data_IF_638823657541
#
_entry.id   IF_638823657541
#
_cell.length_a   1.000
_cell.length_b   1.000
_cell.length_c   1.000
_cell.angle_alpha   90.00
_cell.angle_beta   90.00
_cell.angle_gamma   90.00
#
_symmetry.space_group_name_H-M   'P 1'
#
loop_
_entity.id
_entity.type
_entity.pdbx_description
1 polymer ?
#
# COMPACT_ATOMS: atom_id res chain seq x y z
N UNK A 1 61.74 7.10 -12.36
CA UNK A 1 60.34 5.58 -12.37
C UNK A 1 59.13 6.53 -11.93
N UNK A 2 57.98 5.38 -13.17
CA UNK A 2 56.61 5.50 -12.69
C UNK A 2 56.57 4.97 -12.01
N UNK A 3 56.24 4.71 -10.59
CA UNK A 3 55.01 4.38 -9.66
C UNK A 3 53.98 4.74 -10.24
N UNK A 4 53.42 3.36 -10.16
CA UNK A 4 51.39 2.87 -10.75
C UNK A 4 50.94 2.30 -9.43
N UNK A 5 50.34 2.59 -8.74
CA UNK A 5 49.41 2.24 -7.62
C UNK A 5 47.97 1.76 -8.34
N UNK A 6 47.32 0.55 -7.96
CA UNK A 6 46.38 -0.38 -8.96
C UNK A 6 45.28 -0.57 -7.40
N UNK A 7 44.51 0.46 -7.50
CA UNK A 7 42.99 -0.49 -6.65
C UNK A 7 41.98 -1.35 -7.22
N UNK A 8 42.27 -2.37 -6.57
CA UNK A 8 41.33 -3.79 -6.64
C UNK A 8 39.76 -4.03 -6.14
N UNK A 9 40.06 -3.39 -4.75
CA UNK A 9 38.68 -3.01 -3.84
C UNK A 9 38.23 -2.05 -4.23
N UNK A 10 36.49 -2.55 -4.48
CA UNK A 10 35.12 -1.98 -4.68
C UNK A 10 35.13 -0.67 -3.82
N UNK A 11 35.49 -0.96 -2.57
CA UNK A 11 35.56 0.00 -1.48
C UNK A 11 36.10 1.11 -1.54
N UNK A 12 37.78 0.93 -1.82
CA UNK A 12 38.94 1.41 -1.63
C UNK A 12 38.83 2.44 -3.32
N UNK A 13 37.59 2.13 -4.67
CA UNK A 13 37.89 2.93 -5.48
C UNK A 13 37.03 3.66 -5.37
N UNK A 14 35.75 3.58 -4.62
CA UNK A 14 34.68 4.17 -3.96
C UNK A 14 34.76 5.30 -3.34
N UNK A 15 35.83 5.18 -2.26
CA UNK A 15 36.34 6.16 -1.33
C UNK A 15 37.13 6.73 -2.13
N UNK A 16 38.23 6.66 -2.88
CA UNK A 16 39.43 7.43 -3.80
C UNK A 16 38.05 8.59 -4.53
N UNK A 17 37.41 8.24 -5.31
CA UNK A 17 36.06 8.41 -6.43
C UNK A 17 35.15 9.92 -5.55
N UNK A 18 34.92 9.14 -4.39
CA UNK A 18 34.21 10.54 -3.75
C UNK A 18 34.66 11.36 -2.56
N UNK A 19 36.38 11.42 -2.20
CA UNK A 19 36.87 11.98 -1.24
C UNK A 19 38.04 12.04 -2.07
N UNK A 20 39.16 11.00 -2.22
CA UNK A 20 40.76 10.76 -2.19
C UNK A 20 40.60 12.26 -3.55
N UNK A 21 40.20 12.00 -4.38
CA UNK A 21 40.32 12.70 -5.70
C UNK A 21 40.32 13.83 -4.91
N UNK A 22 39.28 14.92 -4.97
CA UNK A 22 39.26 16.01 -4.55
C UNK A 22 40.23 16.62 -3.52
N UNK A 23 40.52 15.21 -2.55
CA UNK A 23 42.16 15.99 -1.93
C UNK A 23 43.45 15.87 -2.59
N UNK A 24 43.62 14.75 -3.68
CA UNK A 24 44.77 15.36 -4.44
C UNK A 24 44.56 16.29 -5.40
N UNK A 25 43.13 16.97 -5.99
CA UNK A 25 43.20 17.96 -6.65
C UNK A 25 43.91 19.27 -5.45
N UNK A 26 43.83 19.20 -4.38
CA UNK A 26 44.09 20.06 -3.63
C UNK A 26 45.49 20.46 -3.28
N UNK A 27 46.28 19.36 -3.58
CA UNK A 27 47.80 19.18 -3.32
C UNK A 27 48.50 18.81 -4.67
N UNK A 28 47.78 18.28 -6.14
CA UNK A 28 48.40 17.99 -7.39
C UNK A 28 47.60 18.39 -8.38
N UNK A 29 48.29 18.72 -9.75
CA UNK A 29 47.06 18.64 -10.75
C UNK A 29 46.94 17.27 -11.22
N UNK A 30 45.45 16.95 -11.13
CA UNK A 30 45.21 15.83 -12.08
C UNK A 30 44.55 15.48 -12.94
N UNK A 31 45.41 14.94 -13.89
CA UNK A 31 44.90 14.45 -14.92
C UNK A 31 43.89 13.23 -15.43
N UNK A 32 42.67 13.30 -15.69
CA UNK A 32 41.65 12.08 -15.47
C UNK A 32 41.78 11.78 -17.09
N UNK A 33 41.71 10.16 -17.24
CA UNK A 33 41.20 9.43 -18.56
C UNK A 33 39.83 9.67 -19.37
N UNK A 34 39.35 9.56 -20.32
CA UNK A 34 37.91 9.37 -20.74
C UNK A 34 37.01 8.71 -20.25
N UNK A 35 37.49 7.40 -20.13
CA UNK A 35 36.88 6.37 -19.41
C UNK A 35 37.21 6.57 -18.04
N UNK A 36 37.81 7.21 -17.15
CA UNK A 36 37.53 7.76 -15.75
C UNK A 36 36.31 8.71 -15.89
N UNK A 37 36.44 9.47 -16.55
CA UNK A 37 34.96 10.45 -16.46
C UNK A 37 33.80 9.98 -16.58
N UNK A 38 33.61 9.13 -17.66
CA UNK A 38 32.50 8.28 -17.93
C UNK A 38 32.12 7.54 -16.72
N UNK A 39 33.20 6.71 -15.79
CA UNK A 39 32.73 6.07 -14.87
C UNK A 39 32.60 6.94 -13.59
N UNK A 40 32.31 8.41 -13.22
CA UNK A 40 32.01 9.40 -11.95
C UNK A 40 31.12 8.53 -11.67
N UNK A 41 31.02 8.88 -10.45
CA UNK A 41 29.87 9.09 -9.43
C UNK A 41 28.59 9.86 -9.84
N UNK A 42 27.41 9.10 -10.06
CA UNK A 42 26.11 9.30 -10.58
C UNK A 42 25.12 9.81 -9.01
N UNK A 43 24.84 11.07 -9.30
CA UNK A 43 23.54 11.09 -8.17
C UNK A 43 21.99 10.59 -8.39
N UNK A 44 21.46 9.72 -7.91
CA UNK A 44 20.34 9.28 -7.74
C UNK A 44 19.31 10.48 -8.24
N UNK A 45 18.54 10.49 -8.81
CA UNK A 45 17.27 11.40 -9.42
C UNK A 45 16.42 10.34 -10.07
N UNK A 46 15.33 10.40 -9.49
CA UNK A 46 14.42 9.57 -9.82
C UNK A 46 13.81 11.30 -11.04
N UNK A 47 13.61 10.53 -12.40
CA UNK A 47 12.92 11.54 -13.60
C UNK A 47 11.93 11.66 -13.96
N UNK A 48 11.08 10.33 -13.33
CA UNK A 48 9.38 10.31 -13.72
C UNK A 48 9.19 9.03 -12.90
N UNK A 49 7.77 8.71 -12.36
CA UNK A 49 7.00 7.55 -11.96
C UNK A 49 5.61 7.69 -12.18
N UNK A 50 5.33 6.27 -12.68
CA UNK A 50 3.71 6.06 -12.93
C UNK A 50 3.38 4.97 -11.52
N UNK A 51 2.09 5.58 -10.92
CA UNK A 51 1.36 4.91 -10.08
C UNK A 51 0.23 4.51 -10.88
N UNK A 52 -0.46 2.91 -10.76
CA UNK A 52 -1.31 2.61 -11.23
C UNK A 52 -2.22 1.49 -10.63
N UNK A 53 -3.48 1.85 -10.32
CA UNK A 53 -4.18 0.36 -9.66
C UNK A 53 -4.46 -0.64 -10.25
N UNK A 54 -3.88 -2.03 -10.01
CA UNK A 54 -4.11 -3.22 -10.99
C UNK A 54 -5.36 -3.92 -10.40
N UNK A 55 -6.18 -3.65 -10.78
CA UNK A 55 -7.52 -4.29 -10.24
C UNK A 55 -7.65 -5.90 -10.22
N UNK A 56 -7.09 -6.97 -11.46
CA UNK A 56 -6.70 -7.90 -11.46
C UNK A 56 -6.33 -9.17 -10.37
N UNK A 57 -5.22 -8.17 -9.77
CA UNK A 57 -4.10 -9.03 -8.70
C UNK A 57 -4.36 -8.31 -7.46
N UNK A 58 -5.52 -6.66 -7.42
CA UNK A 58 -5.70 -5.79 -6.16
C UNK A 58 -4.04 -5.70 -5.10
N UNK A 59 -3.26 -4.93 -6.59
CA UNK A 59 -1.95 -4.03 -6.00
C UNK A 59 -1.90 -2.46 -6.68
N UNK A 60 -0.97 -2.06 -6.38
CA UNK A 60 -0.78 -0.58 -6.38
C UNK A 60 0.28 -1.22 -7.19
N UNK A 61 0.57 -1.11 -8.43
CA UNK A 61 2.07 -0.62 -9.73
C UNK A 61 2.96 0.47 -9.45
N UNK A 62 3.92 0.53 -9.38
CA UNK A 62 4.89 1.88 -9.81
C UNK A 62 5.76 1.88 -10.63
N UNK A 63 6.01 2.04 -11.82
CA UNK A 63 6.65 2.49 -12.77
C UNK A 63 7.48 3.38 -12.12
N UNK A 64 9.34 3.10 -12.15
CA UNK A 64 9.94 4.46 -12.08
C UNK A 64 11.17 4.52 -13.21
N UNK A 65 11.13 5.78 -13.64
CA UNK A 65 12.35 5.73 -14.12
C UNK A 65 13.61 6.77 -13.44
N UNK A 66 15.13 6.36 -13.45
CA UNK A 66 15.80 6.97 -12.83
C UNK A 66 17.22 7.22 -13.54
N UNK A 67 16.50 7.20 -15.35
CA UNK A 67 17.48 8.01 -16.26
C UNK A 67 18.99 7.07 -16.51
N UNK A 68 19.60 7.42 -15.37
CA UNK A 68 21.07 7.13 -15.41
C UNK A 68 21.32 4.92 -14.67
N UNK A 69 19.84 4.79 -14.50
CA UNK A 69 19.92 3.37 -14.16
C UNK A 69 18.94 2.78 -14.78
N UNK A 70 19.40 1.80 -15.79
CA UNK A 70 19.16 0.69 -17.14
C UNK A 70 18.29 -0.27 -16.19
N UNK A 71 16.70 -0.23 -16.58
CA UNK A 71 15.71 -0.84 -16.25
C UNK A 71 15.91 -2.74 -15.54
N UNK A 72 16.36 -2.90 -16.28
CA UNK A 72 17.51 -4.36 -15.77
C UNK A 72 17.99 -4.37 -14.60
N UNK A 73 18.66 -3.06 -14.38
CA UNK A 73 19.32 -3.27 -12.66
C UNK A 73 18.81 -2.54 -11.81
N UNK A 74 17.67 -2.12 -12.05
CA UNK A 74 16.28 -2.11 -10.88
C UNK A 74 16.21 -2.25 -9.51
N UNK A 75 16.50 -3.77 -9.91
CA UNK A 75 16.25 -4.77 -8.86
C UNK A 75 17.14 -4.83 -8.03
N UNK A 76 18.27 -4.98 -8.27
CA UNK A 76 19.81 -4.91 -7.58
C UNK A 76 19.72 -3.56 -7.47
N UNK A 77 19.64 -2.73 -7.83
CA UNK A 77 19.59 -1.56 -6.95
C UNK A 77 18.79 -1.48 -6.00
N UNK A 78 17.00 -1.67 -6.01
CA UNK A 78 16.39 -1.58 -5.21
C UNK A 78 17.00 -2.29 -3.98
N UNK A 79 17.14 -3.26 -3.97
CA UNK A 79 17.72 -4.27 -3.15
C UNK A 79 18.84 -3.88 -2.60
N UNK A 80 19.75 -2.86 -3.25
CA UNK A 80 21.18 -2.32 -2.70
C UNK A 80 20.74 -0.91 -1.58
N UNK A 81 19.14 -0.28 -2.05
CA UNK A 81 19.15 0.37 -0.68
C UNK A 81 18.38 -0.21 0.34
N UNK A 82 17.41 -1.33 -0.02
CA UNK A 82 16.92 -1.58 1.24
C UNK A 82 18.24 -2.61 2.30
N UNK A 83 19.24 -2.59 1.40
CA UNK A 83 20.29 -3.32 2.53
C UNK A 83 21.37 -1.83 3.07
N UNK A 84 20.90 -1.18 3.02
CA UNK A 84 21.69 0.15 3.35
C UNK A 84 23.13 0.02 2.72
N UNK A 85 23.33 -0.32 1.86
CA UNK A 85 24.55 0.00 1.22
C UNK A 85 24.83 1.22 0.99
N UNK A 86 26.28 1.47 1.14
CA UNK A 86 27.07 3.08 0.69
C UNK A 86 26.94 3.26 -0.57
N UNK A 87 26.98 2.34 -1.80
CA UNK A 87 26.78 2.73 -3.30
C UNK A 87 25.80 1.47 -3.94
N UNK A 88 25.65 1.77 -4.67
CA UNK A 88 25.71 0.45 -6.01
C UNK A 88 26.37 1.16 -7.24
N UNK A 89 26.96 -0.36 -7.36
CA UNK A 89 27.96 -0.31 -9.00
C UNK A 89 27.28 -0.58 -10.23
N UNK A 90 26.64 0.43 -11.55
CA UNK A 90 25.87 -0.26 -12.53
C UNK A 90 27.07 -1.08 -12.82
N UNK A 91 26.37 -2.00 -14.06
CA UNK A 91 27.34 -2.96 -14.91
C UNK A 91 28.25 -2.20 -15.28
N UNK A 92 27.88 -0.57 -16.02
CA UNK A 92 28.72 0.28 -16.62
C UNK A 92 30.12 0.63 -16.18
N UNK A 93 30.46 -0.03 -14.75
CA UNK A 93 31.13 0.51 -14.34
C UNK A 93 30.90 1.63 -13.05
N UNK A 94 30.35 2.59 -13.59
CA UNK A 94 30.03 3.71 -12.86
C UNK A 94 29.10 3.55 -11.26
N UNK A 95 29.29 4.60 -10.09
CA UNK A 95 29.02 4.28 -9.23
C UNK A 95 28.03 4.99 -8.89
N UNK A 96 27.03 4.33 -8.23
CA UNK A 96 25.52 5.78 -7.33
C UNK A 96 25.97 5.69 -5.60
N UNK A 97 26.25 6.98 -5.53
CA UNK A 97 26.12 7.02 -3.90
C UNK A 97 24.77 6.96 -3.48
N UNK A 98 24.53 6.09 -2.43
CA UNK A 98 23.16 5.69 -1.55
C UNK A 98 23.07 6.32 -0.33
N UNK A 99 24.72 7.07 0.08
CA UNK A 99 24.94 7.83 1.22
C UNK A 99 24.76 9.09 1.41
N UNK A 100 23.85 9.86 0.45
CA UNK A 100 23.85 11.03 0.41
C UNK A 100 22.56 10.96 1.25
N UNK A 101 22.16 12.67 1.78
CA UNK A 101 21.26 13.12 2.76
C UNK A 101 20.57 13.76 2.24
N UNK A 102 20.45 12.86 0.66
CA UNK A 102 19.30 13.19 -0.78
C UNK A 102 17.97 12.44 -0.37
N UNK A 103 17.37 13.71 0.17
CA UNK A 103 15.73 13.02 0.71
C UNK A 103 15.26 12.47 -0.29
N UNK A 104 15.28 11.75 -1.77
CA UNK A 104 14.70 11.26 -2.67
C UNK A 104 15.13 9.56 -2.44
N UNK A 105 16.16 9.64 -1.82
CA UNK A 105 17.08 8.39 -1.68
C UNK A 105 16.51 7.77 -0.34
N UNK A 106 15.87 9.09 0.60
CA UNK A 106 14.75 8.64 2.34
C UNK A 106 13.58 8.16 1.52
N UNK A 107 12.84 9.16 0.47
CA UNK A 107 11.59 8.76 0.13
C UNK A 107 11.16 7.31 -0.78
N UNK A 108 12.80 7.04 -1.29
CA UNK A 108 12.24 5.78 -1.84
C UNK A 108 12.58 3.85 -0.76
N UNK A 109 13.81 4.59 0.02
CA UNK A 109 13.86 3.78 0.86
C UNK A 109 12.32 3.64 2.26
N UNK A 110 11.89 4.07 2.28
CA UNK A 110 10.18 4.03 3.11
C UNK A 110 9.19 3.81 1.89
N UNK A 111 9.33 3.75 0.62
CA UNK A 111 8.29 3.31 -0.19
C UNK A 111 8.90 1.65 -0.24
N UNK A 112 10.10 1.49 -0.74
CA UNK A 112 10.51 0.08 -0.74
C UNK A 112 10.41 -0.81 0.51
N UNK A 113 10.04 0.18 1.96
CA UNK A 113 10.10 -0.68 3.22
C UNK A 113 8.32 -1.05 3.14
N UNK A 114 7.70 -0.97 2.15
CA UNK A 114 6.08 -0.88 2.63
C UNK A 114 6.23 -1.75 1.13
N UNK A 115 6.81 -1.64 0.35
CA UNK A 115 6.71 -2.59 -1.13
C UNK A 115 7.30 -3.66 -1.55
N UNK A 116 6.80 -4.22 -2.43
CA UNK A 116 7.98 -5.37 -2.82
C UNK A 116 8.21 -5.22 -4.19
N UNK A 117 9.49 -5.40 -5.00
CA UNK A 117 10.02 -5.14 -5.77
C UNK A 117 9.58 -6.57 -6.87
N UNK A 118 8.97 -6.29 -7.99
CA UNK A 118 8.35 -7.59 -8.70
C UNK A 118 9.09 -7.73 -9.56
N UNK A 119 9.38 -8.86 -10.44
CA UNK A 119 10.22 -9.70 -11.64
C UNK A 119 10.38 -8.70 -12.87
N UNK A 120 9.11 -8.04 -13.17
CA UNK A 120 8.99 -6.41 -13.99
C UNK A 120 9.97 -5.03 -13.39
N UNK A 121 10.70 -5.06 -12.45
CA UNK A 121 11.63 -3.94 -11.75
C UNK A 121 10.40 -3.20 -12.00
N UNK A 122 9.31 -3.59 -11.40
CA UNK A 122 8.62 -2.35 -10.51
C UNK A 122 8.13 -2.26 -9.18
N UNK A 123 7.69 -1.69 -8.65
CA UNK A 123 7.47 -1.89 -6.93
C UNK A 123 5.50 -2.21 -7.33
N UNK A 124 5.61 -3.00 -6.17
CA UNK A 124 4.22 -3.51 -5.98
C UNK A 124 3.85 -3.12 -4.68
N UNK A 125 2.59 -2.40 -4.08
CA UNK A 125 2.28 -2.70 -2.54
C UNK A 125 0.65 -3.13 -2.83
N UNK A 126 0.61 -3.23 -1.38
CA UNK A 126 -0.91 -3.74 -1.46
C UNK A 126 -2.11 -2.71 -1.28
N UNK A 127 -3.12 -2.69 -1.80
CA UNK A 127 -3.86 -1.55 -2.75
C UNK A 127 -4.47 -1.01 -1.10
N UNK A 128 -4.13 -1.66 0.15
CA UNK A 128 -4.76 -1.39 1.34
C UNK A 128 -3.92 -0.13 2.08
N UNK A 129 -2.45 -0.10 1.08
CA UNK A 129 -1.18 0.82 1.58
C UNK A 129 -1.81 2.07 0.73
N UNK A 130 -2.37 2.00 0.16
CA UNK A 130 -2.60 3.24 -0.74
C UNK A 130 -2.85 4.74 -0.18
N UNK A 131 -3.34 5.22 1.00
CA UNK A 131 -3.04 6.09 1.75
C UNK A 131 -1.68 6.34 2.20
N UNK A 132 -0.49 5.46 2.82
CA UNK A 132 0.41 5.81 3.20
C UNK A 132 1.24 5.97 1.64
N UNK A 133 1.00 4.60 0.77
CA UNK A 133 2.12 5.54 -0.34
C UNK A 133 1.87 6.63 -0.72
N UNK A 134 0.64 7.37 -1.02
CA UNK A 134 0.33 8.69 -1.36
C UNK A 134 0.59 9.86 -0.46
N UNK A 135 0.87 9.64 0.88
CA UNK A 135 1.67 10.45 2.07
C UNK A 135 3.04 10.24 1.42
N UNK A 136 3.81 9.17 1.27
CA UNK A 136 5.20 9.06 0.72
C UNK A 136 5.37 9.50 -0.64
N UNK A 137 4.25 9.37 -1.61
CA UNK A 137 4.94 10.10 -2.84
C UNK A 137 4.97 11.74 -2.98
N UNK A 138 6.19 12.04 -3.48
CA UNK A 138 6.18 13.08 -3.61
C UNK A 138 4.89 13.85 -4.51
N UNK A 139 4.45 15.62 -4.07
CA UNK A 139 3.00 16.15 -5.15
C UNK A 139 4.29 16.95 -6.04
N UNK A 140 5.26 15.60 -6.72
CA UNK A 140 5.14 16.66 -8.35
C UNK A 140 4.64 16.39 -9.29
N UNK A 141 5.07 16.71 -10.00
CA UNK A 141 4.82 16.65 -11.64
C UNK A 141 5.07 15.72 -12.23
N UNK A 142 6.14 15.02 -11.72
CA UNK A 142 7.11 13.65 -11.91
C UNK A 142 6.46 12.48 -12.16
N UNK A 143 5.22 12.72 -10.85
CA UNK A 143 4.49 11.27 -10.67
C UNK A 143 3.05 11.17 -11.09
N UNK A 144 3.18 10.23 -12.18
CA UNK A 144 1.96 10.28 -12.86
C UNK A 144 0.85 9.00 -12.32
N UNK A 145 -0.46 9.54 -11.56
CA UNK A 145 -1.35 8.34 -11.16
C UNK A 145 -2.65 8.32 -12.12
N UNK A 146 -2.74 6.79 -12.26
CA UNK A 146 -3.24 6.68 -13.19
C UNK A 146 -5.31 6.87 -12.57
N UNK A 147 -6.13 7.07 -13.20
CA UNK A 147 -7.83 6.99 -13.13
C UNK A 147 -8.20 6.49 -12.06
N UNK A 148 -8.01 4.68 -11.92
CA UNK A 148 -8.06 3.92 -10.88
C UNK A 148 -7.51 4.03 -9.95
N UNK A 149 -5.84 5.26 -9.62
CA UNK A 149 -5.43 5.14 -8.23
C UNK A 149 -6.26 6.45 -7.48
N UNK A 150 -6.50 7.37 -8.41
CA UNK A 150 -6.80 8.18 -8.00
C UNK A 150 -8.66 8.19 -7.28
N UNK A 151 -9.59 7.46 -8.53
CA UNK A 151 -10.71 7.04 -7.63
C UNK A 151 -10.73 6.18 -6.59
N UNK A 152 -9.72 5.38 -6.53
CA UNK A 152 -9.61 4.46 -4.81
C UNK A 152 -8.99 5.50 -3.87
N UNK A 153 -8.48 6.52 -4.20
CA UNK A 153 -8.00 7.58 -3.31
C UNK A 153 -8.93 8.81 -3.21
N UNK A 154 -9.92 8.83 -3.83
CA UNK A 154 -10.57 10.16 -3.74
C UNK A 154 -11.98 8.88 -3.08
N UNK A 155 -12.39 8.22 -3.33
CA UNK A 155 -13.57 7.07 -2.38
C UNK A 155 -13.37 7.26 -0.92
N UNK A 156 -12.07 6.52 -0.78
CA UNK A 156 -11.75 6.16 0.61
C UNK A 156 -11.58 7.74 1.48
N UNK A 157 -10.75 8.88 0.81
CA UNK A 157 -10.56 10.14 1.88
C UNK A 157 -12.30 10.75 1.56
N UNK A 158 -12.88 10.22 0.98
CA UNK A 158 -14.13 11.20 0.68
C UNK A 158 -15.51 10.64 0.76
N UNK A 159 -15.49 9.41 1.82
CA UNK A 159 -17.01 8.67 1.31
C UNK A 159 -18.08 9.27 0.91
N UNK A 160 -18.93 10.60 1.68
CA UNK A 160 -19.63 11.56 1.11
C UNK A 160 -20.05 11.76 -0.23
N UNK A 161 -18.72 11.54 -0.84
CA UNK A 161 -18.84 12.14 -2.89
C UNK A 161 -19.10 10.96 -3.28
N UNK A 162 -19.30 9.45 -2.72
CA UNK A 162 -19.52 8.59 -3.51
C UNK A 162 -20.99 7.97 -3.55
N UNK A 163 -21.25 7.58 -4.73
CA UNK A 163 -22.96 7.35 -5.32
C UNK A 163 -23.45 5.97 -4.66
N UNK A 164 -22.66 5.62 -3.56
CA UNK A 164 -23.50 4.75 -3.21
C UNK A 164 -25.02 4.73 -2.30
N UNK A 165 -25.58 4.54 -2.98
CA UNK A 165 -27.34 4.49 -2.52
C UNK A 165 -27.93 3.57 -1.37
N UNK A 166 -28.69 4.80 -0.06
CA UNK A 166 -29.02 4.39 0.57
C UNK A 166 -30.05 3.02 0.36
N UNK A 167 -30.33 1.73 1.44
CA UNK A 167 -31.11 0.99 1.43
C UNK A 167 -32.94 1.73 1.59
N UNK A 168 -33.65 1.45 1.21
CA UNK A 168 -34.67 2.03 1.33
C UNK A 168 -35.79 2.43 2.54
N UNK A 169 -35.84 3.11 3.19
CA UNK A 169 -36.14 3.21 4.68
C UNK A 169 -34.94 3.75 5.96
N UNK A 170 -33.76 3.67 5.42
CA UNK A 170 -32.34 4.06 5.84
C UNK A 170 -32.52 5.33 5.82
N UNK A 171 -32.57 6.58 5.02
CA UNK A 171 -32.72 7.49 5.40
C UNK A 171 -32.87 8.77 6.27
N UNK A 172 -33.97 7.85 7.07
CA UNK A 172 -34.93 8.52 8.24
C UNK A 172 -34.04 8.22 9.40
N UNK A 173 -33.36 7.27 8.99
CA UNK A 173 -32.94 6.80 10.47
C UNK A 173 -31.40 6.56 10.74
N UNK A 174 -30.69 6.85 9.50
CA UNK A 174 -29.40 7.13 10.10
C UNK A 174 -28.70 8.42 10.14
N UNK A 175 -27.85 8.74 10.79
CA UNK A 175 -27.74 10.08 10.81
C UNK A 175 -26.23 10.35 9.88
N UNK A 176 -26.23 11.80 9.62
CA UNK A 176 -25.47 11.78 8.72
C UNK A 176 -23.97 11.24 8.91
N UNK A 177 -23.25 11.02 9.84
CA UNK A 177 -22.12 10.53 10.12
C UNK A 177 -22.11 8.75 9.93
N UNK A 178 -22.57 8.57 10.29
CA UNK A 178 -23.50 7.16 9.96
C UNK A 178 -23.76 6.61 8.59
N UNK A 179 -23.92 7.61 7.82
CA UNK A 179 -24.19 7.36 6.46
C UNK A 179 -22.82 7.46 5.90
N UNK A 180 -21.86 8.51 6.50
CA UNK A 180 -20.79 8.60 5.70
C UNK A 180 -19.57 7.11 6.14
N UNK A 181 -19.93 6.50 7.46
CA UNK A 181 -19.50 5.06 7.81
C UNK A 181 -20.23 4.11 6.57
N UNK A 182 -21.35 4.06 6.40
CA UNK A 182 -22.30 3.02 5.67
C UNK A 182 -21.27 3.11 3.81
N UNK A 183 -21.12 4.71 3.54
CA UNK A 183 -21.06 4.73 2.33
C UNK A 183 -19.44 4.11 2.26
N UNK A 184 -18.12 4.27 3.15
CA UNK A 184 -16.76 4.14 3.72
C UNK A 184 -16.56 2.37 3.67
N UNK A 185 -17.55 1.39 4.42
CA UNK A 185 -18.23 0.02 4.41
C UNK A 185 -18.56 -0.29 2.31
N UNK A 186 -19.30 0.46 1.92
CA UNK A 186 -19.35 -0.22 0.43
C UNK A 186 -18.14 0.51 -0.31
N UNK A 187 -17.33 1.34 -0.05
CA UNK A 187 -15.87 1.98 -0.82
C UNK A 187 -15.19 0.24 -0.58
N UNK A 188 -14.95 -0.34 0.56
CA UNK A 188 -14.10 -0.73 1.12
C UNK A 188 -14.39 -2.12 0.28
N UNK A 189 -15.93 -2.50 0.62
CA UNK A 189 -15.80 -4.05 -0.14
C UNK A 189 -15.98 -4.07 -2.02
N UNK A 190 -16.29 -2.45 -2.59
CA UNK A 190 -15.87 -2.27 -4.10
C UNK A 190 -14.47 -2.58 -4.71
N UNK A 191 -13.61 -2.19 -3.86
CA UNK A 191 -12.24 -3.09 -3.63
C UNK A 191 -11.63 -4.23 -3.25
N UNK A 192 -12.72 -5.24 -2.80
CA UNK A 192 -12.45 -5.96 -1.91
C UNK A 192 -11.16 -5.84 -0.54
N UNK A 193 -11.29 -4.97 -0.16
CA UNK A 193 -10.72 -4.22 0.94
C UNK A 193 -11.61 -4.95 2.14
N UNK A 194 -10.72 -5.10 3.33
CA UNK A 194 -11.00 -4.85 4.65
C UNK A 194 -11.10 -3.80 5.61
N UNK A 195 -11.39 -3.51 6.42
CA UNK A 195 -11.42 -2.42 7.62
C UNK A 195 -12.01 -2.12 9.12
N UNK A 196 -11.47 -1.21 9.57
CA UNK A 196 -11.62 -1.16 11.10
C UNK A 196 -12.74 -0.18 11.27
N UNK A 197 -14.38 -0.57 11.54
CA UNK A 197 -14.76 0.77 11.91
C UNK A 197 -14.83 1.21 13.20
N UNK A 198 -13.56 2.49 13.57
CA UNK A 198 -13.09 2.82 14.86
C UNK A 198 -13.71 3.89 15.51
N UNK A 199 -15.22 4.22 15.35
CA UNK A 199 -16.29 4.72 16.15
C UNK A 199 -16.14 4.64 17.63
N UNK A 200 -16.29 5.43 18.39
CA UNK A 200 -16.57 5.81 19.84
C UNK A 200 -18.09 4.86 19.96
N UNK A 201 -17.93 4.47 21.40
CA UNK A 201 -19.13 3.54 21.85
C UNK A 201 -20.07 4.48 21.88
N UNK A 202 -21.02 3.74 21.26
CA UNK A 202 -22.39 4.19 21.13
C UNK A 202 -22.83 5.06 19.89
N UNK A 203 -22.29 4.70 19.51
CA UNK A 203 -22.19 5.84 17.65
C UNK A 203 -23.15 4.66 16.54
N UNK A 204 -23.76 3.73 16.78
CA UNK A 204 -24.40 3.08 16.01
C UNK A 204 -23.36 2.32 15.48
N UNK A 205 -22.48 1.69 15.11
CA UNK A 205 -21.44 0.93 14.70
C UNK A 205 -22.06 -0.55 14.15
N UNK A 206 -23.07 -1.04 14.87
CA UNK A 206 -24.23 -2.27 14.38
C UNK A 206 -25.45 -1.65 13.48
N UNK A 207 -25.68 -0.44 13.36
CA UNK A 207 -26.22 0.15 12.73
C UNK A 207 -25.47 0.50 11.53
N UNK A 208 -24.77 0.86 11.25
CA UNK A 208 -24.02 0.70 10.14
C UNK A 208 -23.31 -0.40 8.86
N UNK A 209 -23.56 -1.19 9.92
CA UNK A 209 -23.06 -2.80 9.54
C UNK A 209 -24.43 -3.27 8.73
N UNK A 210 -25.03 -3.45 9.72
CA UNK A 210 -26.69 -3.70 9.32
C UNK A 210 -27.14 -3.01 8.34
N UNK A 211 -27.09 -1.62 7.97
CA UNK A 211 -27.20 -0.92 6.74
C UNK A 211 -26.90 -1.59 5.48
N UNK A 212 -25.18 -1.93 5.92
CA UNK A 212 -24.12 -2.67 4.49
C UNK A 212 -24.76 -3.77 4.20
N UNK A 213 -25.33 -4.79 4.88
CA UNK A 213 -25.81 -6.39 4.78
C UNK A 213 -27.00 -5.60 4.10
N UNK A 214 -28.00 -5.16 4.31
CA UNK A 214 -29.25 -4.75 4.15
C UNK A 214 -28.68 -4.46 2.04
N UNK A 215 -27.98 -3.50 2.17
CA UNK A 215 -27.64 -2.85 0.95
C UNK A 215 -27.03 -3.82 -0.18
N UNK A 216 -26.60 -5.55 0.63
CA UNK A 216 -26.05 -6.37 -0.11
C UNK A 216 -27.04 -7.77 -0.21
N UNK A 217 -28.39 -7.84 -0.61
CA UNK A 217 -29.35 -8.72 -1.00
C UNK A 217 -28.63 -9.91 -1.54
N UNK A 218 -28.63 -10.97 -1.42
CA UNK A 218 -28.13 -12.77 -1.74
C UNK A 218 -26.93 -12.59 -0.90
N UNK A 219 -26.42 -11.61 -0.24
CA UNK A 219 -24.75 -12.18 -0.11
C UNK A 219 -24.91 -13.16 0.82
N UNK A 220 -24.12 -13.87 1.78
CA UNK A 220 -24.04 -14.52 2.80
C UNK A 220 -23.16 -13.67 3.85
N UNK A 221 -23.86 -13.08 5.16
CA UNK A 221 -22.80 -12.58 6.38
C UNK A 221 -22.79 -13.49 7.05
N UNK A 222 -21.72 -13.40 7.48
CA UNK A 222 -21.03 -14.55 8.92
C UNK A 222 -20.87 -13.09 10.08
N UNK A 223 -21.19 -12.58 11.09
CA UNK A 223 -20.87 -11.92 12.23
C UNK A 223 -20.18 -13.02 13.37
N UNK A 224 -19.21 -12.58 13.22
CA UNK A 224 -18.04 -13.00 14.71
C UNK A 224 -18.59 -12.11 16.04
N UNK A 225 -19.04 -12.54 17.44
CA UNK A 225 -18.99 -11.49 17.90
C UNK A 225 -19.02 -12.67 20.14
N UNK A 226 -18.82 -12.01 20.85
CA UNK A 226 -18.88 -12.56 21.96
C UNK A 226 -20.40 -13.25 22.46
N UNK A 227 -20.47 -13.97 22.79
CA UNK A 227 -21.62 -14.86 23.20
C UNK A 227 -23.06 -13.82 23.83
N UNK A 228 -22.27 -13.13 24.64
CA UNK A 228 -23.68 -11.95 25.10
C UNK A 228 -24.14 -10.95 24.37
N UNK A 229 -23.31 -10.60 23.41
CA UNK A 229 -23.73 -10.19 22.37
C UNK A 229 -24.59 -10.24 21.03
N UNK A 230 -24.69 -11.96 20.97
CA UNK A 230 -25.49 -12.33 19.68
C UNK A 230 -26.56 -11.86 19.64
N UNK A 231 -27.65 -12.18 21.02
CA UNK A 231 -28.89 -11.70 20.93
C UNK A 231 -29.30 -10.27 20.82
N UNK A 232 -28.72 -9.31 21.11
CA UNK A 232 -28.50 -8.05 20.66
C UNK A 232 -28.11 -7.52 19.49
N UNK A 233 -27.40 -8.30 18.49
CA UNK A 233 -27.24 -8.44 16.88
C UNK A 233 -28.68 -8.64 16.57
N UNK A 234 -29.29 -10.16 16.54
CA UNK A 234 -30.64 -10.51 16.48
C UNK A 234 -31.51 -9.54 16.78
N UNK A 235 -31.73 -8.97 18.01
CA UNK A 235 -33.04 -7.67 17.86
C UNK A 235 -32.78 -6.43 17.41
N UNK A 236 -31.56 -6.44 16.86
CA UNK A 236 -31.03 -5.00 15.87
C UNK A 236 -31.33 -5.39 14.52
N UNK A 237 -31.08 -6.75 13.91
CA UNK A 237 -31.30 -6.93 12.76
C UNK A 237 -33.21 -6.98 12.28
N UNK A 238 -33.78 -7.52 14.10
CA UNK A 238 -35.32 -7.53 13.70
C UNK A 238 -36.29 -6.18 13.37
N UNK A 239 -35.33 -5.25 14.11
CA UNK A 239 -35.79 -3.69 14.18
C UNK A 239 -35.61 -3.09 13.50
N UNK A 240 -34.51 -3.38 12.86
CA UNK A 240 -33.90 -2.08 11.17
C UNK A 240 -33.88 -3.10 10.14
N UNK A 241 -33.70 -4.11 9.84
CA UNK A 241 -33.66 -5.40 8.89
C UNK A 241 -34.49 -6.65 9.20
N UNK A 242 -35.76 -6.40 9.10
CA UNK A 242 -36.96 -7.76 9.36
C UNK A 242 -37.09 -8.56 7.96
N UNK A 243 -36.76 -7.71 6.98
CA UNK A 243 -36.50 -8.62 5.92
C UNK A 243 -35.20 -9.85 5.78
N UNK A 244 -34.56 -9.31 6.73
CA UNK A 244 -33.17 -10.33 7.01
C UNK A 244 -33.08 -11.86 7.78
N UNK A 245 -33.22 -12.52 7.15
CA UNK A 245 -33.42 -14.11 8.25
C UNK A 245 -31.71 -13.65 8.75
N UNK A 246 -31.71 -13.99 10.19
CA UNK A 246 -31.02 -14.50 10.84
C UNK A 246 -30.79 -15.59 11.84
N UNK A 247 -29.78 -16.27 11.69
CA UNK A 247 -29.55 -17.62 12.67
C UNK A 247 -28.27 -17.47 13.71
N UNK A 248 -28.66 -17.46 14.78
CA UNK A 248 -27.41 -18.11 16.21
C UNK A 248 -27.06 -18.95 15.90
N UNK A 249 -25.95 -19.14 15.59
CA UNK A 249 -24.86 -20.61 15.48
C UNK A 249 -23.98 -20.44 16.80
N UNK A 250 -24.62 -21.19 17.84
CA UNK A 250 -24.11 -22.06 19.15
C UNK A 250 -24.01 -23.03 19.85
N UNK A 251 -22.98 -23.48 20.66
CA UNK A 251 -22.49 -24.79 21.14
C UNK A 251 -21.66 -25.88 20.85
N UNK A 252 -21.04 -26.87 20.49
CA UNK A 252 -19.78 -27.17 20.44
C UNK A 252 -19.31 -27.12 19.10
N UNK A 253 -18.16 -27.76 18.50
CA UNK A 253 -18.03 -27.62 17.14
C UNK A 253 -18.23 -28.21 15.92
N UNK A 254 -19.31 -29.39 17.05
CA UNK A 254 -19.86 -30.32 16.27
C UNK A 254 -21.53 -29.91 15.63
N UNK A 255 -21.74 -29.38 16.57
CA UNK A 255 -23.28 -28.75 16.92
C UNK A 255 -23.36 -27.77 15.61
N UNK A 256 -22.46 -26.49 16.08
CA UNK A 256 -22.11 -25.30 14.95
C UNK A 256 -21.93 -25.83 13.71
N UNK A 257 -21.07 -27.13 13.31
CA UNK A 257 -20.82 -27.37 11.57
C UNK A 257 -22.09 -27.80 11.13
N UNK A 258 -22.95 -28.30 11.90
CA UNK A 258 -24.33 -28.78 11.32
C UNK A 258 -25.20 -27.64 11.17
N UNK A 259 -25.28 -26.72 11.93
CA UNK A 259 -26.23 -25.61 11.90
C UNK A 259 -25.55 -24.44 10.11
N UNK A 260 -24.36 -25.11 10.25
CA UNK A 260 -23.66 -23.73 8.81
C UNK A 260 -24.22 -24.59 7.71
N UNK A 261 -24.13 -26.04 7.77
CA UNK A 261 -25.04 -27.14 6.40
C UNK A 261 -26.21 -26.48 6.36
N UNK A 262 -27.48 -26.04 6.82
CA UNK A 262 -28.88 -26.19 6.76
C UNK A 262 -28.67 -24.87 5.35
N UNK A 263 -29.41 -25.49 4.47
CA UNK A 263 -29.68 -24.70 3.33
C UNK A 263 -30.91 -23.95 3.81
N UNK A 264 -30.99 -22.26 2.89
CA UNK A 264 -32.21 -21.98 3.41
C UNK A 264 -31.90 -20.64 4.21
N UNK A 265 -30.72 -20.53 4.61
CA UNK A 265 -30.53 -18.64 5.46
C UNK A 265 -29.41 -18.23 4.92
N UNK A 266 -29.29 -16.84 4.81
CA UNK A 266 -28.51 -16.07 4.14
C UNK A 266 -27.51 -15.28 4.81
N UNK A 267 -27.71 -14.87 6.29
CA UNK A 267 -27.49 -14.51 7.34
C UNK A 267 -27.23 -15.47 8.77
N UNK A 268 -25.82 -15.72 8.94
CA UNK A 268 -25.10 -16.53 9.67
C UNK A 268 -24.59 -15.75 11.25
N UNK A 269 -24.92 -15.77 12.39
CA UNK A 269 -24.42 -14.60 13.78
C UNK A 269 -23.76 -15.85 14.47
N UNK A 270 -22.68 -16.55 14.45
CA UNK A 270 -21.60 -16.98 15.18
C UNK A 270 -21.06 -16.71 16.21
N UNK A 271 -21.31 -17.41 17.33
CA UNK A 271 -20.63 -17.26 18.95
C UNK A 271 -19.10 -17.58 19.10
N UNK A 272 -18.02 -16.58 18.85
CA UNK A 272 -17.09 -17.45 19.73
C UNK A 272 -17.03 -17.44 21.10
N UNK A 273 -17.00 -19.03 21.54
CA UNK A 273 -16.76 -18.80 23.70
C UNK A 273 -15.21 -18.58 23.84
#
# INVERSE_FOLDING_TARGET
RREQFVLTKEDEIFQLMTEGIQDLCRQFEVFYSKEYKANSIKKVGMLSAGIRLNTDINLLEMDVDYGHIPKEELRDFFRSIKLKKKYYRLKSGAFVNLMTEDKQIDELRDLLSIGEVTEDNKIAFSQTAVMEVDELLPHTQRITRDAGYKQLLEDLKNPDKTNWELPNGMEDILRPYQITGYRWLCSLAHYGMGGILADDMGLGKTLQTITYVLANPGTRTLIVCPTSLAYNWQDEFSKFAPQIATQIISGTPQERAEEYRCPGMDHYLSIDS
#
